data_IF_173769143244
#
_entry.id   IF_173769143244
#
_cell.length_a   1.000
_cell.length_b   1.000
_cell.length_c   1.000
_cell.angle_alpha   90.00
_cell.angle_beta   90.00
_cell.angle_gamma   90.00
#
_symmetry.space_group_name_H-M   'P 1'
#
loop_
_entity.id
_entity.type
_entity.pdbx_description
1 polymer ?
#
# COMPACT_ATOMS: atom_id res chain seq x y z
N UNK A 1 6.92 -2.37 -9.22
CA UNK A 1 5.66 -2.91 -9.85
C UNK A 1 4.40 -2.66 -8.50
N UNK A 2 3.56 -2.19 -7.66
CA UNK A 2 3.23 -2.06 -6.86
C UNK A 2 1.85 -2.46 -6.30
N UNK A 3 1.31 -2.86 -5.68
CA UNK A 3 -0.42 -2.97 -5.74
C UNK A 3 -0.68 -2.36 -4.22
N UNK A 4 -1.63 -1.87 -3.84
CA UNK A 4 -2.19 -1.61 -2.21
C UNK A 4 -3.71 -1.83 -2.27
N UNK A 5 -4.22 -2.63 -1.43
CA UNK A 5 -5.37 -3.84 -1.35
C UNK A 5 -5.84 -3.55 0.24
N UNK A 6 -7.52 -2.62 0.28
CA UNK A 6 -7.62 -2.99 1.77
C UNK A 6 -8.00 -4.14 1.89
N UNK A 7 -7.56 -4.98 2.99
CA UNK A 7 -8.12 -5.80 3.77
C UNK A 7 -8.94 -6.03 4.65
N UNK A 8 -9.16 -4.98 5.30
CA UNK A 8 -10.20 -4.82 6.63
C UNK A 8 -10.67 -3.35 6.63
N UNK A 9 -11.20 -2.88 7.46
CA UNK A 9 -11.44 -1.70 7.70
C UNK A 9 -10.24 -0.35 8.62
N UNK A 10 -9.82 0.11 7.87
CA UNK A 10 -8.52 0.71 8.75
C UNK A 10 -7.09 0.05 8.14
N UNK A 11 -6.93 -1.01 7.40
CA UNK A 11 -5.72 -1.92 7.18
C UNK A 11 -5.58 -1.85 5.44
N UNK A 12 -4.59 -1.78 5.04
CA UNK A 12 -3.95 -1.39 3.43
C UNK A 12 -2.96 -2.74 3.60
N UNK A 13 -3.05 -3.53 2.70
CA UNK A 13 -1.92 -4.52 2.38
C UNK A 13 -1.13 -4.07 1.59
N UNK A 14 0.34 -3.77 1.40
CA UNK A 14 0.98 -3.17 0.33
C UNK A 14 2.16 -4.59 -0.25
N UNK A 15 1.74 -4.55 -1.57
CA UNK A 15 2.33 -5.81 -2.36
C UNK A 15 3.36 -5.05 -3.50
N UNK A 16 4.86 -5.25 -3.30
CA UNK A 16 5.70 -4.95 -4.12
C UNK A 16 6.26 -5.55 -5.18
N UNK A 17 6.44 -5.63 -6.42
CA UNK A 17 7.32 -6.29 -6.99
C UNK A 17 8.31 -5.39 -7.10
N UNK A 18 9.61 -6.00 -6.55
CA UNK A 18 11.22 -5.36 -6.37
C UNK A 18 11.96 -5.67 -7.15
N UNK A 19 12.61 -4.71 -8.38
CA UNK A 19 13.46 -5.26 -9.26
C UNK A 19 15.02 -6.05 -9.05
N UNK A 20 15.45 -6.90 -9.35
CA UNK A 20 16.95 -7.62 -9.13
C UNK A 20 17.83 -6.80 -8.04
N UNK A 21 18.46 -6.70 -7.36
CA UNK A 21 19.96 -6.19 -7.35
C UNK A 21 19.24 -4.50 -6.10
N UNK A 22 17.83 -4.73 -5.79
CA UNK A 22 17.59 -3.96 -4.48
C UNK A 22 17.40 -4.88 -3.21
N UNK A 23 17.62 -4.12 -2.21
CA UNK A 23 17.20 -4.52 -0.67
C UNK A 23 15.53 -4.49 -0.79
N UNK A 24 14.90 -5.58 -0.84
CA UNK A 24 13.56 -5.48 -0.07
C UNK A 24 13.02 -4.98 0.89
N UNK A 25 14.10 -4.43 1.89
CA UNK A 25 13.89 -4.15 3.47
C UNK A 25 14.00 -2.85 3.56
N UNK A 26 14.91 -2.41 2.68
CA UNK A 26 15.40 -0.76 2.29
C UNK A 26 14.12 -0.02 1.73
N UNK A 27 13.75 -0.93 0.69
CA UNK A 27 12.43 -0.26 -0.17
C UNK A 27 11.45 -0.73 0.74
N UNK A 28 10.91 -1.97 1.75
CA UNK A 28 10.10 -1.43 2.22
C UNK A 28 9.74 -0.56 3.40
N UNK A 29 11.13 0.44 4.04
CA UNK A 29 10.66 1.09 4.97
C UNK A 29 10.46 2.04 4.05
N UNK A 30 11.17 2.66 3.34
CA UNK A 30 11.14 3.62 2.57
C UNK A 30 9.49 3.92 1.84
N UNK A 31 8.98 3.15 1.67
CA UNK A 31 7.29 3.14 0.90
C UNK A 31 6.79 2.99 2.15
N UNK A 32 6.99 2.32 3.19
CA UNK A 32 6.11 2.35 4.22
C UNK A 32 5.71 3.60 4.79
N UNK A 33 7.34 4.32 4.98
CA UNK A 33 7.34 5.87 5.67
C UNK A 33 6.65 7.35 5.16
N UNK A 34 6.64 6.87 3.46
CA UNK A 34 6.24 7.81 3.11
C UNK A 34 4.63 7.37 2.73
N UNK A 35 4.13 6.13 2.95
CA UNK A 35 2.59 6.16 2.85
C UNK A 35 2.18 6.33 4.17
N UNK A 36 2.73 6.28 5.30
CA UNK A 36 2.40 6.51 6.52
C UNK A 36 2.08 7.94 6.80
N UNK A 37 3.16 8.86 6.34
CA UNK A 37 3.07 10.14 5.74
C UNK A 37 1.93 10.73 5.23
N UNK A 38 1.73 10.03 3.85
CA UNK A 38 0.47 10.19 3.45
C UNK A 38 -0.63 10.40 4.05
N UNK A 39 -0.91 9.15 4.63
CA UNK A 39 -1.75 8.53 5.51
C UNK A 39 -2.06 9.81 6.49
N UNK A 40 -1.32 10.22 7.11
CA UNK A 40 -1.47 11.28 8.57
C UNK A 40 -2.01 12.71 7.52
N UNK A 41 -1.48 12.71 6.86
CA UNK A 41 -1.61 14.15 6.38
C UNK A 41 -2.65 14.41 5.88
N UNK A 42 -3.79 13.27 4.84
CA UNK A 42 -4.93 12.66 5.11
C UNK A 42 -5.88 12.72 6.17
N UNK A 43 -5.38 12.41 7.06
CA UNK A 43 -6.23 12.37 7.97
C UNK A 43 -6.86 11.05 8.18
N UNK A 44 -5.97 9.54 8.42
CA UNK A 44 -6.28 8.74 8.23
C UNK A 44 -4.70 7.69 9.00
N UNK A 45 -4.05 8.72 9.75
CA UNK A 45 -3.28 8.29 10.38
C UNK A 45 -3.49 6.66 11.68
N UNK A 46 -4.63 6.57 11.49
CA UNK A 46 -4.81 5.51 12.19
C UNK A 46 -4.88 3.46 11.46
N UNK A 47 -4.81 4.42 10.40
CA UNK A 47 -4.92 3.03 8.69
C UNK A 47 -3.13 2.70 9.62
N UNK A 48 -3.42 0.67 9.67
CA UNK A 48 -2.34 -0.10 9.67
C UNK A 48 -2.03 -0.22 8.45
N UNK A 49 -0.85 -0.46 7.98
CA UNK A 49 0.25 -0.90 6.90
C UNK A 49 0.64 -1.91 7.34
N UNK A 50 0.44 -2.90 5.99
CA UNK A 50 1.10 -4.55 6.21
C UNK A 50 2.03 -4.58 4.85
N UNK A 51 2.67 -5.48 4.85
CA UNK A 51 4.00 -5.75 3.81
C UNK A 51 3.32 -6.99 3.53
N UNK A 52 3.31 -7.30 2.18
CA UNK A 52 3.10 -8.86 1.75
C UNK A 52 3.94 -8.86 0.67
N UNK A 53 4.80 -10.35 1.30
CA UNK A 53 5.52 -11.24 -0.55
C UNK A 53 5.08 -11.60 -1.54
N UNK A 54 3.46 -11.74 -1.77
CA UNK A 54 2.35 -11.64 -2.42
C UNK A 54 3.03 -10.82 -3.84
N UNK A 55 3.41 -11.38 -4.64
CA UNK A 55 2.99 -10.93 -6.19
C UNK A 55 1.84 -9.88 -6.37
N UNK A 56 2.19 -8.55 -6.75
CA UNK A 56 0.65 -7.82 -7.10
C UNK A 56 -0.27 -8.64 -8.66
N UNK A 57 -1.40 -8.55 -7.99
CA UNK A 57 -2.11 -9.78 -8.45
C UNK A 57 -2.77 -8.60 -9.65
N UNK A 58 -3.17 -9.16 -10.81
CA UNK A 58 -3.82 -8.61 -11.28
C UNK A 58 -5.30 -8.81 -11.27
N UNK A 59 -6.50 -7.97 -11.04
CA UNK A 59 -7.87 -8.45 -11.07
C UNK A 59 -8.45 -8.52 -12.93
N UNK A 60 -9.42 -9.43 -12.99
CA UNK A 60 -9.50 -9.73 -14.45
C UNK A 60 -10.55 -8.82 -15.59
N UNK A 61 -9.79 -7.53 -14.36
CA UNK A 61 -10.33 -5.96 -15.96
C UNK A 61 -8.85 -4.90 -15.73
N UNK A 62 -7.66 -5.44 -15.63
CA UNK A 62 -6.56 -4.74 -15.43
C UNK A 62 -5.95 -3.54 -14.71
N UNK A 63 -7.33 -3.24 -13.82
CA UNK A 63 -7.46 -2.11 -13.28
C UNK A 63 -6.87 -1.62 -12.17
N UNK A 64 -5.64 -1.01 -11.96
CA UNK A 64 -5.74 -0.69 -10.37
C UNK A 64 -6.82 0.67 -9.49
N UNK A 65 -7.49 -0.31 -9.00
CA UNK A 65 -8.37 0.66 -8.07
C UNK A 65 -7.34 1.69 -6.94
N UNK A 66 -7.73 3.14 -7.45
CA UNK A 66 -7.13 4.21 -6.89
C UNK A 66 -7.99 4.41 -5.60
N UNK A 67 -7.25 4.41 -4.57
CA UNK A 67 -7.68 3.96 -2.92
C UNK A 67 -7.99 5.89 -3.10
N UNK A 68 -9.36 6.08 -2.80
CA UNK A 68 -10.32 7.49 -2.31
C UNK A 68 -10.13 7.66 -1.11
N UNK A 69 -9.68 8.40 -0.48
CA UNK A 69 -10.16 8.32 1.00
C UNK A 69 -11.49 8.99 1.32
N UNK A 70 -12.64 8.20 1.86
CA UNK A 70 -13.74 8.70 2.87
C UNK A 70 -13.65 9.54 3.35
N UNK A 71 -13.99 11.02 3.52
CA UNK A 71 -14.22 12.05 4.26
C UNK A 71 -15.10 11.56 5.42
N UNK A 72 -14.83 11.67 6.61
CA UNK A 72 -16.04 11.30 7.74
C UNK A 72 -17.15 12.13 7.68
N UNK A 73 -18.63 12.24 7.76
CA UNK A 73 -19.91 12.79 7.64
C UNK A 73 -19.67 14.41 8.12
#
# INVERSE_FOLDING_TARGET
MFQIVQTAPGTLRVRLRIAGGTDPDHVWRTVFADLAQLLKEHGAGDVTLERSDEAPQQEPGGKFRRVIPRAKP
#
